data_IF_778833396521
#
_entry.id   IF_778833396521
#
_cell.length_a   1.000
_cell.length_b   1.000
_cell.length_c   1.000
_cell.angle_alpha   90.00
_cell.angle_beta   90.00
_cell.angle_gamma   90.00
#
_symmetry.space_group_name_H-M   'P 1'
#
loop_
_entity.id
_entity.type
_entity.pdbx_description
1 polymer ?
#
# COMPACT_ATOMS: atom_id res chain seq x y z
N UNK A 1 -5.93 9.01 18.82
CA UNK A 1 -5.63 10.22 17.54
C UNK A 1 -3.98 10.96 18.02
N UNK A 2 -3.38 11.37 17.30
CA UNK A 2 -2.22 11.60 17.21
C UNK A 2 -1.88 13.16 17.04
N UNK A 3 -1.11 13.67 18.12
CA UNK A 3 -1.42 15.67 18.04
C UNK A 3 -0.45 15.65 16.78
N UNK A 4 -0.82 17.27 16.26
CA UNK A 4 -0.18 17.35 15.02
C UNK A 4 0.03 19.21 14.90
N UNK A 5 -0.37 19.21 16.56
CA UNK A 5 -0.48 20.50 16.72
C UNK A 5 0.54 21.76 16.58
N UNK A 6 1.97 20.83 16.29
CA UNK A 6 3.06 21.82 16.11
C UNK A 6 3.55 21.77 14.65
N UNK A 7 2.53 21.65 13.72
CA UNK A 7 2.67 21.60 12.18
C UNK A 7 2.12 22.61 12.00
N UNK A 8 3.19 23.56 10.90
CA UNK A 8 2.85 24.90 10.37
C UNK A 8 1.91 24.57 9.40
N UNK A 9 1.15 26.10 8.55
CA UNK A 9 0.22 25.33 7.35
C UNK A 9 0.56 24.92 6.12
N UNK A 10 2.10 25.44 5.57
CA UNK A 10 2.81 24.76 4.98
C UNK A 10 3.38 23.63 5.15
N UNK A 11 3.64 22.92 6.06
CA UNK A 11 4.10 21.45 6.50
C UNK A 11 2.75 20.75 6.18
N UNK A 12 1.27 20.91 6.93
CA UNK A 12 0.17 20.36 6.66
C UNK A 12 -0.25 20.58 5.17
N UNK A 13 0.55 21.04 4.16
CA UNK A 13 -0.33 21.11 3.14
C UNK A 13 1.00 20.27 2.42
N UNK A 14 1.83 19.81 3.03
CA UNK A 14 3.18 18.98 1.88
C UNK A 14 2.70 18.18 2.40
N UNK A 15 2.35 17.75 3.76
CA UNK A 15 1.52 16.54 4.24
C UNK A 15 -0.07 15.47 3.11
N UNK A 16 -0.61 16.83 3.09
CA UNK A 16 -2.27 16.55 2.42
C UNK A 16 -1.43 16.06 1.39
N UNK A 17 -0.53 16.76 0.42
CA UNK A 17 -0.11 16.10 -1.04
C UNK A 17 0.27 15.03 -1.26
N UNK A 18 1.06 14.16 0.58
CA UNK A 18 1.20 12.92 0.54
C UNK A 18 -0.04 12.14 0.50
N UNK A 19 -0.74 12.48 1.26
CA UNK A 19 -1.96 11.65 1.31
C UNK A 19 -2.93 11.50 0.01
N UNK A 20 -3.30 12.51 -0.89
CA UNK A 20 -3.91 12.48 -1.78
C UNK A 20 -3.11 11.70 -2.91
N UNK A 21 -1.69 11.53 -3.37
CA UNK A 21 -1.25 10.77 -3.99
C UNK A 21 -1.06 9.36 -3.72
N UNK A 22 -1.24 9.22 -2.26
CA UNK A 22 -1.63 7.81 -1.80
C UNK A 22 -3.00 7.43 -2.20
N UNK A 23 -3.68 7.77 -2.18
CA UNK A 23 -5.27 7.79 -2.47
C UNK A 23 -5.72 7.05 -4.02
N UNK A 24 -4.70 8.41 -4.97
CA UNK A 24 -4.72 8.49 -6.48
C UNK A 24 -4.13 6.96 -6.79
N UNK A 25 -3.03 6.67 -5.99
CA UNK A 25 -2.30 5.27 -6.19
C UNK A 25 -3.17 4.10 -5.51
N UNK A 26 -3.90 4.16 -4.76
CA UNK A 26 -4.71 2.95 -4.22
C UNK A 26 -5.82 2.92 -4.62
N UNK A 27 -6.65 3.69 -5.44
CA UNK A 27 -7.38 3.85 -6.51
C UNK A 27 -6.92 3.10 -7.74
N UNK A 28 -5.80 3.16 -8.61
CA UNK A 28 -5.64 2.73 -9.73
C UNK A 28 -5.01 1.33 -9.05
N UNK A 29 -4.49 0.94 -7.98
CA UNK A 29 -4.53 -0.79 -7.67
C UNK A 29 -5.20 -1.10 -7.56
N UNK A 30 -6.82 -0.80 -7.08
CA UNK A 30 -7.91 -1.24 -6.88
C UNK A 30 -8.54 -1.73 -8.47
N UNK A 31 -8.16 -1.22 -9.47
CA UNK A 31 -8.33 -1.17 -10.87
C UNK A 31 -7.43 -2.07 -10.93
N UNK A 32 -6.36 -2.41 -10.91
CA UNK A 32 -5.20 -3.28 -11.72
C UNK A 32 -5.81 -4.59 -11.01
N UNK A 33 -6.06 -4.50 -9.55
CA UNK A 33 -6.46 -5.68 -8.45
C UNK A 33 -8.10 -6.04 -9.29
N UNK A 34 -8.57 -5.54 -10.03
CA UNK A 34 -10.27 -5.47 -10.29
C UNK A 34 -10.26 -5.96 -11.90
N UNK A 35 -8.79 -5.76 -12.41
CA UNK A 35 -8.73 -6.22 -14.26
C UNK A 35 -7.90 -7.69 -13.88
N UNK A 36 -7.36 -7.84 -12.74
CA UNK A 36 -6.85 -8.87 -12.55
C UNK A 36 -7.29 -10.17 -12.14
N UNK A 37 -8.53 -10.17 -11.29
CA UNK A 37 -9.46 -10.53 -10.71
C UNK A 37 -10.35 -11.20 -11.69
N UNK A 38 -10.67 -10.36 -13.25
CA UNK A 38 -11.52 -10.70 -14.40
C UNK A 38 -10.54 -11.57 -15.22
N UNK A 39 -9.31 -12.10 -15.21
CA UNK A 39 -8.53 -12.34 -16.31
C UNK A 39 -8.66 -13.35 -15.25
N UNK A 40 -8.40 -13.66 -14.26
CA UNK A 40 -8.07 -15.11 -13.43
C UNK A 40 -9.86 -15.82 -13.74
N UNK A 41 -11.08 -15.03 -13.28
CA UNK A 41 -12.22 -15.78 -13.70
C UNK A 41 -12.56 -16.61 -14.87
N UNK A 42 -11.77 -15.91 -15.81
CA UNK A 42 -11.63 -16.78 -17.21
C UNK A 42 -10.71 -17.50 -17.26
N UNK A 43 -9.79 -18.05 -16.33
CA UNK A 43 -8.68 -18.97 -17.02
C UNK A 43 -8.56 -19.51 -15.59
N UNK A 44 -7.98 -20.86 -15.39
CA UNK A 44 -7.49 -21.63 -14.50
C UNK A 44 -5.91 -21.49 -14.00
N UNK A 45 -5.94 -20.37 -13.40
CA UNK A 45 -4.60 -20.23 -12.71
C UNK A 45 -4.79 -20.56 -11.09
N UNK A 46 -4.02 -21.17 -10.62
CA UNK A 46 -3.73 -21.54 -9.04
C UNK A 46 -3.93 -20.15 -8.40
N UNK A 47 -4.98 -20.27 -7.16
CA UNK A 47 -5.61 -19.52 -6.13
C UNK A 47 -4.44 -18.88 -5.15
N UNK A 48 -3.34 -19.59 -5.38
CA UNK A 48 -2.03 -18.83 -4.09
C UNK A 48 -1.22 -18.12 -5.15
N UNK A 49 -1.27 -17.79 -6.00
CA UNK A 49 -0.27 -16.78 -7.00
C UNK A 49 -0.87 -15.36 -6.91
N UNK A 50 -2.17 -15.25 -6.82
CA UNK A 50 -3.14 -14.38 -6.71
C UNK A 50 -3.10 -13.22 -5.54
N UNK A 51 -3.00 -13.85 -4.24
CA UNK A 51 -2.55 -13.14 -3.18
C UNK A 51 -1.60 -12.73 -2.88
N UNK A 52 -0.68 -13.33 -3.99
CA UNK A 52 0.53 -12.56 -4.03
C UNK A 52 1.01 -11.19 -5.20
N UNK A 53 0.31 -11.61 -5.73
CA UNK A 53 -0.01 -9.98 -7.23
C UNK A 53 -0.79 -9.50 -6.39
N UNK A 54 -2.16 -9.47 -5.41
CA UNK A 54 -2.79 -7.96 -4.86
C UNK A 54 -2.36 -7.79 -3.83
N UNK A 55 -1.48 -8.30 -3.14
CA UNK A 55 -0.32 -8.31 -2.17
C UNK A 55 -1.62 -8.52 -0.58
N UNK A 56 -2.49 -9.62 -0.92
CA UNK A 56 -3.48 -9.51 0.43
C UNK A 56 -2.49 -10.34 1.38
N UNK A 57 -1.26 -11.04 1.00
CA UNK A 57 -0.06 -11.87 1.77
C UNK A 57 0.27 -11.00 2.89
N UNK A 58 0.54 -9.95 2.59
CA UNK A 58 1.18 -9.32 3.69
C UNK A 58 -0.08 -8.29 4.33
N UNK A 59 -1.15 -8.42 4.24
CA UNK A 59 -2.44 -7.99 5.34
C UNK A 59 -2.59 -9.16 6.21
N UNK A 60 -2.58 -10.75 5.54
CA UNK A 60 -2.69 -11.43 6.28
C UNK A 60 -1.63 -11.58 7.80
N UNK A 61 -0.17 -11.52 6.92
CA UNK A 61 1.12 -11.76 7.71
C UNK A 61 1.00 -10.27 8.71
N UNK A 62 -0.19 -9.15 8.38
CA UNK A 62 0.00 -8.49 9.21
C UNK A 62 -0.76 -8.24 10.47
N UNK A 63 -1.76 -8.80 10.04
CA UNK A 63 -3.21 -9.24 10.82
C UNK A 63 -2.65 -9.75 12.15
N UNK A 64 -1.44 -10.80 11.14
CA UNK A 64 -1.10 -12.01 12.90
C UNK A 64 -0.40 -10.99 14.01
N UNK A 65 0.13 -10.03 13.79
CA UNK A 65 0.49 -9.60 14.84
C UNK A 65 0.43 -7.60 15.35
N UNK A 66 -0.39 -7.19 14.16
CA UNK A 66 -1.47 -6.12 14.52
C UNK A 66 -3.28 -6.53 14.31
N UNK A 67 -3.65 -6.53 15.33
CA UNK A 67 -5.49 -6.33 15.49
C UNK A 67 -5.92 -4.64 14.96
N UNK A 68 -5.09 -4.02 15.00
CA UNK A 68 -5.38 -2.71 14.39
C UNK A 68 -5.66 -2.90 12.33
N UNK A 69 -6.83 -2.75 11.68
CA UNK A 69 -7.46 -2.87 10.77
C UNK A 69 -6.96 -1.20 10.33
N UNK A 70 -6.65 -0.21 11.05
CA UNK A 70 -6.90 1.19 10.35
C UNK A 70 -5.31 1.53 10.08
N UNK A 71 -5.52 2.04 8.38
CA UNK A 71 -4.01 2.43 7.79
C UNK A 71 -3.95 3.80 8.26
N UNK A 72 -1.97 3.80 8.93
CA UNK A 72 -1.21 4.74 8.92
C UNK A 72 -1.85 6.25 8.62
N UNK A 73 -2.37 6.43 6.68
CA UNK A 73 -2.35 7.42 6.34
C UNK A 73 -4.02 7.93 6.82
N UNK A 74 -4.94 6.59 6.92
CA UNK A 74 -6.85 7.45 8.02
C UNK A 74 -6.06 7.90 9.00
N UNK A 75 -5.27 7.64 9.98
CA UNK A 75 -4.99 8.15 11.57
C UNK A 75 -4.71 9.29 11.26
N UNK A 76 -3.85 9.73 9.83
CA UNK A 76 -2.89 10.85 9.44
C UNK A 76 -4.08 11.91 9.53
N UNK A 77 -4.68 11.67 8.09
CA UNK A 77 -6.46 12.27 7.85
C UNK A 77 -6.98 12.46 9.09
N UNK A 78 -7.71 11.62 10.20
CA UNK A 78 -8.54 12.18 10.75
C UNK A 78 -8.36 12.67 12.05
N UNK A 79 -6.83 13.14 12.42
CA UNK A 79 -5.89 13.50 12.78
C UNK A 79 -6.21 15.23 12.66
N UNK A 80 -5.60 15.19 11.38
CA UNK A 80 -5.67 16.76 11.02
C UNK A 80 -7.37 17.47 10.55
N UNK A 81 -8.12 16.48 10.26
CA UNK A 81 -9.60 16.85 10.05
C UNK A 81 -9.87 17.63 11.73
N UNK A 82 -9.85 17.06 12.66
CA UNK A 82 -10.12 17.80 13.95
C UNK A 82 -9.69 18.85 14.02
N UNK A 83 -8.93 19.48 13.74
CA UNK A 83 -8.63 21.03 13.85
C UNK A 83 -9.25 22.27 13.00
N UNK A 84 -10.11 22.14 12.12
CA UNK A 84 -11.32 22.60 11.59
C UNK A 84 -12.29 22.89 12.40
N UNK A 85 -13.14 21.39 13.31
CA UNK A 85 -14.17 21.87 13.92
C UNK A 85 -13.27 22.02 15.61
N UNK A 86 -13.46 23.39 15.71
CA UNK A 86 -13.13 23.55 17.01
C UNK A 86 -13.98 23.39 18.38
N UNK A 87 -13.58 22.54 18.93
CA UNK A 87 -14.23 21.97 20.26
C UNK A 87 -13.37 20.65 20.86
N UNK A 88 -13.11 21.07 21.87
CA UNK A 88 -12.81 20.58 23.40
C UNK A 88 -11.59 19.02 23.49
N UNK A 89 -10.56 19.86 23.59
CA UNK A 89 -9.75 18.75 24.58
C UNK A 89 -10.37 17.65 25.05
N UNK A 90 -9.97 16.17 24.70
CA UNK A 90 -10.18 15.23 25.45
C UNK A 90 -9.05 14.12 25.34
N UNK A 91 -8.11 14.42 26.68
CA UNK A 91 -7.41 13.53 27.78
C UNK A 91 -7.72 11.88 27.28
N UNK A 92 -6.83 11.23 26.75
CA UNK A 92 -7.36 9.48 26.45
C UNK A 92 -6.18 9.15 26.67
N UNK A 93 -5.40 8.68 28.19
CA UNK A 93 -4.99 7.86 28.62
C UNK A 93 -4.41 6.69 27.44
N UNK A 94 -2.93 6.84 27.27
CA UNK A 94 -2.24 5.80 26.68
C UNK A 94 -2.32 4.29 27.78
N UNK A 95 -2.20 3.06 27.08
CA UNK A 95 -2.02 1.71 27.52
C UNK A 95 -0.96 1.68 27.06
N UNK A 96 0.48 0.86 27.87
CA UNK A 96 1.54 0.34 27.50
C UNK A 96 1.62 -1.01 26.31
N UNK A 97 2.14 -0.68 25.61
CA UNK A 97 2.15 -1.32 24.71
C UNK A 97 3.50 -2.69 24.94
N UNK A 98 2.68 -3.81 25.05
CA UNK A 98 4.15 -4.95 25.14
C UNK A 98 4.64 -4.92 24.27
N UNK A 99 6.52 -5.08 24.61
CA UNK A 99 7.54 -5.45 23.87
C UNK A 99 7.46 -6.99 23.32
N UNK A 100 6.94 -6.59 22.21
CA UNK A 100 6.73 -7.91 20.81
C UNK A 100 8.04 -7.84 20.49
N UNK A 101 8.80 -9.22 20.47
CA UNK A 101 10.60 -9.34 19.64
C UNK A 101 10.03 -9.64 18.15
N UNK A 102 10.71 -8.44 17.19
CA UNK A 102 10.69 -8.57 15.85
C UNK A 102 11.76 -9.49 15.36
N UNK A 103 10.69 -10.61 15.11
CA UNK A 103 11.19 -11.63 14.05
C UNK A 103 10.52 -10.96 12.65
N UNK A 104 11.12 -10.45 11.11
CA UNK A 104 10.63 -9.83 10.51
C UNK A 104 10.70 -10.97 9.65
N UNK A 105 9.29 -11.39 8.84
CA UNK A 105 9.30 -12.18 7.62
C UNK A 105 10.21 -12.13 6.64
N UNK A 106 10.64 -13.61 6.41
CA UNK A 106 11.40 -13.33 4.99
C UNK A 106 10.36 -12.39 3.78
N UNK A 107 11.02 -11.39 3.27
CA UNK A 107 10.95 -11.16 2.32
C UNK A 107 11.28 -11.67 0.96
N UNK A 108 10.41 -12.75 0.16
CA UNK A 108 11.24 -13.61 -1.14
C UNK A 108 11.89 -12.35 -2.05
N UNK A 109 13.24 -13.15 -1.77
CA UNK A 109 13.91 -12.61 -2.99
C UNK A 109 12.90 -11.72 -4.38
N UNK A 110 13.16 -10.82 -4.60
CA UNK A 110 12.98 -10.18 -6.24
C UNK A 110 13.46 -11.37 -7.33
N UNK A 111 12.20 -12.64 -7.55
CA UNK A 111 12.83 -13.45 -8.70
C UNK A 111 12.56 -12.28 -9.82
N UNK A 112 13.79 -11.01 -10.21
CA UNK A 112 14.07 -10.46 -11.29
C UNK A 112 14.59 -12.13 -12.38
N UNK A 113 13.55 -12.76 -12.93
CA UNK A 113 13.83 -13.10 -13.97
C UNK A 113 14.21 -12.45 -15.29
N UNK A 114 15.41 -12.32 -15.38
CA UNK A 114 15.85 -11.69 -16.22
C UNK A 114 15.58 -11.95 -17.49
N UNK A 115 14.39 -11.33 -18.63
CA UNK A 115 14.12 -11.89 -19.59
C UNK A 115 15.29 -11.43 -20.69
N UNK A 116 15.84 -12.33 -20.83
CA UNK A 116 16.96 -12.29 -21.75
C UNK A 116 16.59 -11.82 -23.08
N UNK A 117 17.12 -10.54 -24.04
CA UNK A 117 16.30 -10.24 -24.96
C UNK A 117 16.21 -11.31 -26.19
N UNK A 118 15.13 -11.34 -26.51
CA UNK A 118 15.10 -12.31 -27.80
C UNK A 118 15.86 -11.41 -29.16
N UNK A 119 17.17 -11.36 -29.34
CA UNK A 119 17.57 -11.31 -30.60
C UNK A 119 16.24 -10.92 -31.94
N UNK A 120 15.86 -9.75 -32.12
CA UNK A 120 15.18 -10.02 -33.66
C UNK A 120 16.00 -10.09 -34.55
N UNK A 121 15.63 -11.04 -35.07
CA UNK A 121 16.28 -11.08 -36.59
C UNK A 121 15.48 -10.17 -37.76
N UNK A 122 16.15 -9.16 -38.08
CA UNK A 122 15.73 -8.43 -39.30
C UNK A 122 16.07 -8.93 -40.81
N UNK A 123 14.99 -9.51 -41.38
CA UNK A 123 15.43 -9.94 -42.33
C UNK A 123 15.11 -9.04 -43.99
N UNK A 124 16.45 -8.40 -44.05
CA UNK A 124 16.56 -7.44 -44.95
C UNK A 124 15.70 -8.21 -46.26
N UNK A 125 14.95 -7.55 -47.12
CA UNK A 125 14.20 -7.54 -48.12
C UNK A 125 14.82 -6.85 -49.35
N UNK A 126 15.62 -7.49 -50.10
CA UNK A 126 16.54 -6.95 -51.16
C UNK A 126 16.17 -6.28 -52.27
N UNK A 127 15.14 -5.47 -52.41
CA UNK A 127 14.77 -4.72 -53.72
C UNK A 127 15.59 -5.12 -54.85
N UNK A 128 15.43 -6.15 -56.05
CA UNK A 128 15.96 -6.12 -57.43
C UNK A 128 15.72 -4.81 -57.89
#
# INVERSE_FOLDING_TARGET
MIDLSHLTEEEQKKIMTVLRRDADLKQAEEERIRKLEKIQSSGSQPEGKMKYLTGEWFYEAKSRRHMDKIHGSEIILASMKQRRDGSLRSDKSRTPSSRGSSVAPPKPSRCFEALQPKEIKYTIISVS
#
